data_IF_839866449482
#
_entry.id   IF_839866449482
#
_cell.length_a   1.000
_cell.length_b   1.000
_cell.length_c   1.000
_cell.angle_alpha   90.00
_cell.angle_beta   90.00
_cell.angle_gamma   90.00
#
_symmetry.space_group_name_H-M   'P 1'
#
loop_
_entity.id
_entity.type
_entity.pdbx_description
1 polymer ?
#
# COMPACT_ATOMS: atom_id res chain seq x y z
N UNK A 1 1.19 17.80 -3.66
CA UNK A 1 1.11 16.51 -4.22
C UNK A 1 1.52 16.32 -5.67
N UNK A 2 2.30 15.33 -5.97
CA UNK A 2 2.11 15.53 -7.46
C UNK A 2 2.21 13.98 -8.14
N UNK A 3 0.95 13.28 -8.46
CA UNK A 3 0.60 12.47 -8.62
C UNK A 3 1.01 11.84 -9.94
N UNK A 4 1.23 12.23 -11.05
CA UNK A 4 2.17 12.17 -12.21
C UNK A 4 3.90 11.68 -11.82
N UNK A 5 4.36 12.63 -11.08
CA UNK A 5 5.52 12.33 -10.52
C UNK A 5 5.47 10.90 -10.35
N UNK A 6 4.61 10.85 -9.27
CA UNK A 6 4.54 9.46 -8.33
C UNK A 6 4.04 8.34 -9.24
N UNK A 7 3.44 8.15 -10.23
CA UNK A 7 3.69 7.85 -11.26
C UNK A 7 4.89 7.10 -12.37
N UNK A 8 5.25 8.35 -12.34
CA UNK A 8 7.05 8.22 -13.23
C UNK A 8 7.56 7.38 -11.83
N UNK A 9 7.92 8.01 -10.92
CA UNK A 9 8.60 7.05 -10.25
C UNK A 9 9.00 5.63 -10.12
N UNK A 10 7.23 5.20 -10.19
CA UNK A 10 6.87 4.01 -9.54
C UNK A 10 7.56 3.14 -10.96
N UNK A 11 6.97 3.56 -12.14
CA UNK A 11 7.13 2.99 -13.12
C UNK A 11 8.43 2.51 -13.53
N UNK A 12 9.56 3.55 -13.04
CA UNK A 12 10.63 3.54 -13.21
C UNK A 12 11.53 2.56 -12.66
N UNK A 13 11.09 2.11 -10.96
CA UNK A 13 11.52 1.58 -10.35
C UNK A 13 11.08 0.75 -10.86
N UNK A 14 9.48 -0.31 -11.26
CA UNK A 14 9.70 -1.44 -11.80
C UNK A 14 9.86 -1.83 -13.22
N UNK A 15 9.99 -0.60 -14.00
CA UNK A 15 11.40 -1.11 -15.25
C UNK A 15 12.60 -1.41 -14.96
N UNK A 16 13.40 -0.90 -13.87
CA UNK A 16 14.57 -1.32 -13.47
C UNK A 16 15.04 -2.40 -12.74
N UNK A 17 13.78 -2.63 -11.97
CA UNK A 17 13.90 -4.10 -11.30
C UNK A 17 13.19 -5.03 -11.99
N UNK A 18 12.05 -5.22 -12.69
CA UNK A 18 11.93 -6.72 -13.39
C UNK A 18 11.53 -6.44 -14.87
N UNK A 19 12.31 -5.72 -15.15
CA UNK A 19 11.46 -5.52 -16.77
C UNK A 19 10.14 -5.52 -16.90
N UNK A 20 10.04 -6.07 -17.99
CA UNK A 20 8.77 -5.47 -18.46
C UNK A 20 7.74 -7.16 -18.67
N UNK A 21 6.95 -7.32 -18.25
CA UNK A 21 5.77 -8.66 -18.65
C UNK A 21 5.92 -9.24 -19.99
N UNK A 22 5.28 -10.56 -19.96
CA UNK A 22 5.44 -11.00 -21.11
C UNK A 22 3.67 -11.41 -21.51
N UNK A 23 3.29 -10.99 -22.49
CA UNK A 23 1.87 -11.06 -23.18
C UNK A 23 1.96 -13.09 -23.39
N UNK A 24 1.04 -13.26 -22.88
CA UNK A 24 0.64 -15.04 -22.69
C UNK A 24 -1.06 -14.91 -23.58
N UNK A 25 -0.66 -14.88 -24.92
CA UNK A 25 -1.74 -15.26 -25.81
C UNK A 25 -2.88 -16.40 -25.39
N UNK A 26 -2.67 -17.27 -25.21
CA UNK A 26 -3.70 -18.65 -24.52
C UNK A 26 -4.60 -18.21 -23.16
N UNK A 27 -4.20 -16.97 -22.28
CA UNK A 27 -4.51 -16.65 -21.18
C UNK A 27 -4.79 -15.34 -21.33
N UNK A 28 -4.84 -15.03 -22.46
CA UNK A 28 -5.35 -13.63 -22.56
C UNK A 28 -4.97 -12.32 -21.36
N UNK A 29 -3.48 -12.48 -20.58
CA UNK A 29 -2.84 -11.71 -19.67
C UNK A 29 -1.60 -11.18 -20.08
N UNK A 30 -1.11 -10.32 -19.26
CA UNK A 30 0.19 -10.25 -18.99
C UNK A 30 1.02 -11.17 -17.70
N UNK A 31 1.98 -11.48 -18.27
CA UNK A 31 2.47 -12.30 -16.65
C UNK A 31 4.06 -12.10 -16.21
N UNK A 32 5.01 -12.20 -15.37
CA UNK A 32 5.87 -12.07 -15.17
C UNK A 32 6.58 -13.82 -14.70
N UNK A 33 7.55 -14.15 -15.94
CA UNK A 33 8.31 -15.61 -15.45
C UNK A 33 8.46 -15.68 -14.45
N UNK A 34 9.48 -15.00 -13.76
CA UNK A 34 10.39 -14.61 -12.45
C UNK A 34 9.61 -14.33 -11.67
N UNK A 35 9.56 -15.80 -9.94
CA UNK A 35 8.93 -15.33 -9.29
C UNK A 35 9.72 -14.95 -8.16
N UNK A 36 10.26 -13.24 -8.39
CA UNK A 36 11.39 -13.09 -7.20
C UNK A 36 10.51 -12.01 -6.41
N UNK A 37 11.50 -11.83 -5.30
CA UNK A 37 11.06 -10.83 -4.06
C UNK A 37 10.80 -9.29 -4.95
N UNK A 38 11.59 -9.34 -5.61
CA UNK A 38 12.03 -7.72 -6.44
C UNK A 38 10.81 -7.57 -7.15
N UNK A 39 10.18 -8.47 -7.61
CA UNK A 39 8.67 -8.85 -8.73
C UNK A 39 7.38 -8.32 -7.36
N UNK A 40 7.78 -8.80 -6.13
CA UNK A 40 6.73 -8.46 -4.73
C UNK A 40 6.57 -7.05 -5.07
N UNK A 41 8.25 -6.62 -4.81
CA UNK A 41 8.07 -5.40 -4.24
C UNK A 41 7.50 -4.30 -5.07
N UNK A 42 8.20 -4.70 -6.61
CA UNK A 42 7.68 -3.88 -7.74
C UNK A 42 6.17 -3.66 -7.57
N UNK A 43 5.62 -4.83 -7.91
CA UNK A 43 4.35 -4.58 -7.63
C UNK A 43 3.01 -4.61 -6.30
N UNK A 44 3.60 -4.55 -5.41
CA UNK A 44 2.95 -3.65 -4.46
C UNK A 44 3.17 -2.15 -4.78
N UNK A 45 4.48 -1.41 -5.14
CA UNK A 45 4.33 -0.14 -4.76
C UNK A 45 3.79 0.47 -6.28
N UNK A 46 3.23 -0.60 -7.31
CA UNK A 46 2.68 0.06 -8.51
C UNK A 46 1.31 0.37 -7.64
N UNK A 47 0.79 -0.84 -7.13
CA UNK A 47 -0.58 -1.17 -6.25
C UNK A 47 -1.11 0.14 -5.00
N UNK A 48 0.46 0.18 -4.60
CA UNK A 48 0.35 1.44 -3.28
C UNK A 48 -0.05 2.80 -4.48
N UNK A 49 0.64 3.01 -5.30
CA UNK A 49 0.71 4.58 -6.04
C UNK A 49 -0.52 4.62 -6.38
N UNK A 50 -1.01 3.33 -7.23
CA UNK A 50 -2.76 3.49 -7.82
C UNK A 50 -3.48 3.65 -6.71
N UNK A 51 -3.56 3.24 -5.86
CA UNK A 51 -4.94 3.32 -4.49
C UNK A 51 -4.07 5.08 -3.89
N UNK A 52 -2.88 5.52 -4.25
CA UNK A 52 -2.92 7.33 -3.84
C UNK A 52 -4.11 7.97 -4.88
N UNK A 53 -3.63 6.89 -6.24
CA UNK A 53 -4.44 8.18 -7.21
C UNK A 53 -5.76 8.11 -6.88
N UNK A 54 -6.40 6.31 -6.78
CA UNK A 54 -7.87 6.06 -6.64
C UNK A 54 -8.28 6.91 -4.97
N UNK A 55 -7.67 7.25 -4.38
CA UNK A 55 -7.87 8.21 -3.35
C UNK A 55 -7.88 9.14 -3.22
N UNK A 56 -7.57 10.69 -4.19
CA UNK A 56 -7.95 11.77 -4.68
C UNK A 56 -8.99 11.87 -5.50
N UNK A 57 -9.38 10.61 -5.87
CA UNK A 57 -10.88 10.81 -6.86
C UNK A 57 -11.81 10.90 -6.23
N UNK A 58 -11.55 9.68 -5.23
CA UNK A 58 -12.59 8.84 -3.97
C UNK A 58 -13.02 10.56 -3.01
N UNK A 59 -12.11 11.02 -2.62
CA UNK A 59 -11.84 12.52 -1.49
C UNK A 59 -12.48 13.48 -2.39
N UNK A 60 -12.30 13.40 -3.69
CA UNK A 60 -12.91 15.01 -4.58
C UNK A 60 -14.44 14.40 -4.56
N UNK A 61 -15.10 13.68 -4.76
CA UNK A 61 -16.36 12.83 -5.20
C UNK A 61 -16.74 12.59 -3.40
N UNK A 62 -16.17 12.88 -2.08
CA UNK A 62 -16.96 12.68 -0.69
C UNK A 62 -17.06 10.97 -0.62
N UNK A 63 -16.53 10.37 -1.20
CA UNK A 63 -16.67 8.98 -1.01
C UNK A 63 -15.47 8.85 -0.08
N UNK A 64 -15.36 8.90 1.74
CA UNK A 64 -14.56 8.97 2.30
C UNK A 64 -14.61 7.38 3.01
N UNK A 65 -15.62 6.61 2.66
CA UNK A 65 -15.43 5.35 3.50
C UNK A 65 -14.84 4.37 2.45
N UNK A 66 -15.17 4.15 1.63
CA UNK A 66 -14.04 3.87 0.38
C UNK A 66 -12.72 4.16 0.02
N UNK A 67 -12.56 5.18 0.08
CA UNK A 67 -11.67 5.98 0.68
C UNK A 67 -10.65 5.40 1.66
N UNK A 68 -11.45 5.49 2.84
CA UNK A 68 -10.18 4.89 4.32
C UNK A 68 -10.00 3.20 3.58
N UNK A 69 -11.05 2.30 3.24
CA UNK A 69 -10.50 1.42 2.62
C UNK A 69 -9.68 0.98 1.68
N UNK A 70 -9.13 1.91 0.53
CA UNK A 70 -7.69 2.21 -0.15
C UNK A 70 -6.98 2.96 0.47
N UNK A 71 -6.92 3.54 1.86
CA UNK A 71 -5.76 3.72 2.68
C UNK A 71 -4.74 2.41 3.19
N UNK A 72 -6.22 1.49 3.78
CA UNK A 72 -6.12 0.44 4.52
C UNK A 72 -4.91 -0.13 3.36
N UNK A 73 -5.30 -0.45 2.33
CA UNK A 73 -4.73 -1.07 1.62
C UNK A 73 -3.28 -0.84 1.05
N UNK A 74 -3.17 0.82 0.73
CA UNK A 74 -2.14 1.03 0.64
C UNK A 74 -0.54 1.08 0.97
N UNK A 75 -1.43 1.36 2.95
CA UNK A 75 -0.48 0.80 3.59
C UNK A 75 0.14 -0.40 4.15
N UNK A 76 -0.89 -1.38 3.93
CA UNK A 76 -0.63 -3.00 3.66
C UNK A 76 0.93 -2.76 2.81
N UNK A 77 0.64 -2.69 1.95
CA UNK A 77 1.56 -2.55 0.37
C UNK A 77 2.44 -2.21 1.07
N UNK A 78 3.14 -0.69 1.65
CA UNK A 78 4.31 0.00 2.02
C UNK A 78 4.84 -0.68 3.43
N UNK A 79 3.59 -1.30 4.50
CA UNK A 79 4.22 -2.50 5.59
C UNK A 79 5.37 -3.54 4.91
N UNK A 80 4.18 -4.19 3.49
CA UNK A 80 4.50 -5.53 3.07
C UNK A 80 5.99 -4.95 2.34
N UNK A 81 6.57 -3.76 1.47
CA UNK A 81 7.47 -3.63 1.12
C UNK A 81 8.55 -3.25 2.51
N UNK A 82 8.70 -2.84 3.56
CA UNK A 82 9.73 -2.56 4.00
C UNK A 82 10.14 -4.13 4.92
N UNK A 83 8.99 -4.98 5.18
CA UNK A 83 8.85 -6.32 5.80
C UNK A 83 9.90 -6.87 4.77
N UNK A 84 9.52 -7.03 3.39
CA UNK A 84 10.01 -7.83 2.06
C UNK A 84 11.77 -7.44 2.55
N UNK A 85 12.05 -5.63 2.46
CA UNK A 85 13.45 -4.90 2.82
C UNK A 85 14.23 -5.46 3.65
N UNK A 86 13.39 -5.85 4.67
CA UNK A 86 14.33 -5.42 5.89
C UNK A 86 15.87 -6.26 6.57
N UNK A 87 15.76 -7.36 5.37
CA UNK A 87 17.08 -8.24 5.77
C UNK A 87 17.75 -8.00 4.34
N UNK A 88 17.15 -7.43 3.23
CA UNK A 88 17.43 -7.97 2.07
C UNK A 88 18.97 -7.36 1.38
N UNK A 89 20.10 -8.27 0.72
CA UNK A 89 19.36 -9.74 -0.13
C UNK A 89 18.95 -10.91 0.31
N UNK A 90 19.09 -11.01 2.08
CA UNK A 90 18.91 -12.28 2.68
C UNK A 90 17.42 -12.46 2.86
N UNK A 91 17.10 -13.29 2.53
CA UNK A 91 15.37 -13.69 3.14
C UNK A 91 15.16 -14.52 3.80
N UNK A 92 14.63 -13.90 5.40
CA UNK A 92 13.83 -14.71 6.41
C UNK A 92 13.02 -16.23 5.83
N UNK A 93 13.04 -17.12 6.14
CA UNK A 93 11.67 -17.91 6.17
C UNK A 93 10.23 -17.21 6.00
N UNK A 94 9.94 -16.41 6.51
CA UNK A 94 8.80 -15.37 6.70
C UNK A 94 8.74 -14.31 4.86
N UNK A 95 10.08 -13.88 4.83
CA UNK A 95 9.88 -13.27 3.18
C UNK A 95 9.58 -14.41 1.95
N UNK A 96 10.23 -16.06 2.31
CA UNK A 96 10.17 -16.63 1.79
C UNK A 96 8.63 -17.86 1.55
N UNK A 97 8.20 -17.30 2.85
CA UNK A 97 6.89 -17.99 3.01
C UNK A 97 5.83 -16.96 2.21
N UNK A 98 6.12 -14.98 2.39
CA UNK A 98 5.28 -14.31 2.10
C UNK A 98 5.22 -14.26 0.56
N UNK A 99 6.39 -14.47 -0.17
CA UNK A 99 6.79 -14.40 -1.57
C UNK A 99 5.73 -16.11 -2.26
N UNK A 100 6.19 -16.69 -1.93
CA UNK A 100 5.31 -17.97 -2.76
C UNK A 100 3.56 -17.77 -2.53
N UNK A 101 3.51 -17.33 -1.06
CA UNK A 101 1.80 -16.97 -1.30
C UNK A 101 1.58 -15.96 -2.08
N UNK A 102 2.32 -15.21 -2.07
CA UNK A 102 1.88 -14.19 -3.15
C UNK A 102 1.88 -14.53 -4.53
N UNK A 103 2.42 -15.14 -5.36
CA UNK A 103 2.27 -15.95 -6.21
C UNK A 103 1.63 -17.59 -6.39
N UNK A 104 1.04 -17.60 -5.19
CA UNK A 104 -0.17 -19.11 -5.51
C UNK A 104 -1.58 -18.55 -5.01
N UNK A 105 -1.84 -17.11 -4.98
CA UNK A 105 -3.09 -16.34 -5.09
C UNK A 105 -3.50 -16.03 -6.97
N UNK A 106 -3.91 -17.15 -7.51
CA UNK A 106 -4.07 -17.08 -8.94
C UNK A 106 -5.59 -16.73 -9.22
N UNK A 107 -6.20 -16.26 -10.34
CA UNK A 107 -7.64 -15.92 -10.57
C UNK A 107 -8.17 -17.37 -11.16
N UNK A 108 -7.60 -18.04 -11.75
CA UNK A 108 -7.97 -19.21 -12.44
C UNK A 108 -8.34 -20.78 -11.65
N UNK A 109 -7.38 -20.52 -10.57
CA UNK A 109 -6.92 -21.84 -9.63
C UNK A 109 -7.73 -21.87 -8.62
N UNK A 110 -9.74 -21.10 -8.03
CA UNK A 110 -10.07 -20.88 -6.51
C UNK A 110 -8.78 -20.39 -5.91
N UNK A 111 -9.49 -19.05 -5.17
CA UNK A 111 -8.81 -18.60 -4.25
C UNK A 111 -8.31 -19.09 -3.02
N UNK A 112 -8.09 -20.75 -2.89
CA UNK A 112 -7.49 -21.38 -2.17
C UNK A 112 -6.19 -21.51 -2.20
N UNK A 113 -5.37 -21.16 -1.54
CA UNK A 113 -3.95 -20.84 -1.27
C UNK A 113 -3.73 -22.14 0.23
N UNK A 114 -3.35 -23.09 0.25
CA UNK A 114 -2.19 -24.13 1.08
C UNK A 114 -1.49 -23.61 2.22
N UNK A 115 -0.70 -22.14 1.60
CA UNK A 115 -0.10 -21.38 2.48
C UNK A 115 -0.74 -20.60 3.57
N UNK A 116 -0.49 -20.75 4.85
CA UNK A 116 -0.72 -19.80 5.59
C UNK A 116 -0.20 -18.16 5.53
N UNK A 117 -0.91 -17.19 5.38
CA UNK A 117 -0.07 -16.29 5.10
C UNK A 117 0.52 -15.92 6.46
N UNK A 118 0.95 -15.04 6.35
CA UNK A 118 2.33 -14.45 6.95
C UNK A 118 1.25 -13.45 7.93
N UNK A 119 1.71 -13.56 9.27
CA UNK A 119 0.74 -12.62 10.45
C UNK A 119 1.13 -11.35 10.28
N UNK A 120 -0.12 -10.21 9.81
CA UNK A 120 0.33 -9.26 10.53
C UNK A 120 1.09 -8.35 11.46
N UNK A 121 1.45 -9.25 12.37
CA UNK A 121 2.05 -8.74 13.45
C UNK A 121 3.57 -8.82 13.61
N UNK A 122 3.93 -9.82 12.73
CA UNK A 122 4.99 -9.86 12.26
C UNK A 122 5.83 -9.06 11.04
N UNK A 123 4.59 -8.83 10.22
CA UNK A 123 5.25 -7.84 9.12
C UNK A 123 5.12 -6.34 10.01
N UNK A 124 4.19 -5.57 11.09
CA UNK A 124 4.60 -4.63 11.68
C UNK A 124 5.39 -5.14 12.60
N UNK A 125 5.84 -6.06 12.79
CA UNK A 125 7.22 -5.95 13.85
C UNK A 125 8.72 -5.45 12.62
N UNK A 126 8.69 -6.14 11.45
CA UNK A 126 9.85 -5.28 10.81
C UNK A 126 9.42 -4.23 10.48
N UNK A 127 8.41 -3.91 10.20
CA UNK A 127 8.32 -2.15 10.45
C UNK A 127 9.35 -1.26 10.64
N UNK A 128 8.64 -2.08 12.13
CA UNK A 128 9.30 -1.14 13.59
C UNK A 128 10.85 -1.12 13.48
N UNK A 129 11.84 -2.31 13.54
CA UNK A 129 12.88 -2.42 13.29
C UNK A 129 13.54 -1.62 11.68
N UNK A 130 13.00 -1.76 10.49
CA UNK A 130 13.67 -0.93 9.73
C UNK A 130 13.10 0.49 9.84
N UNK A 131 12.05 1.24 10.33
CA UNK A 131 12.31 2.85 10.64
C UNK A 131 12.94 3.09 11.50
N UNK A 132 13.29 2.26 12.93
CA UNK A 132 13.79 2.40 14.16
C UNK A 132 15.10 2.36 14.15
N UNK A 133 15.46 1.13 13.76
CA UNK A 133 16.54 -0.02 13.66
C UNK A 133 17.05 -0.55 15.31
N UNK A 134 15.83 -0.23 15.84
CA UNK A 134 15.48 -1.07 17.41
C UNK A 134 14.59 -2.44 17.34
N UNK A 135 15.20 -3.81 17.64
CA UNK A 135 14.38 -4.60 18.44
C UNK A 135 12.71 -4.35 18.73
N UNK A 136 12.72 -3.25 19.45
CA UNK A 136 11.43 -2.68 20.04
C UNK A 136 11.40 -1.02 20.42
N UNK A 137 10.44 -0.90 19.90
CA UNK A 137 9.87 0.57 19.86
C UNK A 137 8.48 0.23 20.02
N UNK A 138 7.97 0.33 21.33
CA UNK A 138 6.42 0.52 21.85
C UNK A 138 5.68 1.62 21.14
N UNK A 139 6.20 2.94 21.12
CA UNK A 139 5.60 4.37 20.62
C UNK A 139 5.18 4.00 19.19
N UNK A 140 6.27 3.19 18.34
CA UNK A 140 5.77 3.14 16.68
C UNK A 140 5.06 1.82 16.87
N UNK A 141 5.23 0.84 17.43
CA UNK A 141 4.40 -0.34 17.35
C UNK A 141 2.80 -0.07 17.52
N UNK A 142 2.40 0.91 18.53
CA UNK A 142 1.19 1.20 18.80
C UNK A 142 0.49 2.38 17.97
N UNK A 143 1.53 3.03 16.85
CA UNK A 143 1.01 4.16 16.06
C UNK A 143 0.49 2.78 15.15
N UNK A 144 1.67 2.15 14.53
CA UNK A 144 1.19 0.88 13.30
C UNK A 144 0.18 0.16 13.81
N UNK A 145 -0.10 -0.31 14.72
CA UNK A 145 -1.25 -0.82 15.58
C UNK A 145 -2.81 0.38 15.17
N UNK A 146 -2.82 1.31 15.85
CA UNK A 146 -3.48 2.13 16.08
C UNK A 146 -4.15 2.65 14.33
N UNK A 147 -3.13 2.84 13.45
CA UNK A 147 -3.74 3.42 12.04
C UNK A 147 -4.10 2.15 11.69
N UNK A 148 -3.48 0.58 11.68
CA UNK A 148 -4.24 -1.08 10.90
C UNK A 148 -5.70 -1.01 11.36
N UNK A 149 -5.94 -0.49 12.95
CA UNK A 149 -7.15 -1.06 13.65
C UNK A 149 -8.72 0.20 12.95
N UNK A 150 -7.97 1.31 13.07
CA UNK A 150 -8.82 2.59 12.19
C UNK A 150 -9.42 2.37 10.92
N UNK A 151 -8.27 1.56 9.94
CA UNK A 151 -8.47 1.61 8.80
C UNK A 151 -8.97 0.14 8.48
N UNK A 152 -8.69 -0.76 9.31
CA UNK A 152 -9.38 -2.06 8.88
C UNK A 152 -11.14 -1.87 9.31
N UNK A 153 -11.38 -1.24 9.92
CA UNK A 153 -12.77 -0.67 10.38
C UNK A 153 -13.58 -0.17 8.86
N UNK A 154 -12.77 0.54 7.83
CA UNK A 154 -13.56 0.47 6.70
C UNK A 154 -13.81 -0.53 5.77
N UNK A 155 -12.56 -1.11 6.06
CA UNK A 155 -12.66 -2.76 5.15
C UNK A 155 -13.78 -3.67 5.49
N UNK A 156 -14.50 -3.64 7.09
CA UNK A 156 -15.09 -4.96 7.01
C UNK A 156 -16.61 -3.75 7.41
N UNK A 157 -16.58 -2.35 6.55
CA UNK A 157 -17.72 -1.90 7.37
C UNK A 157 -18.41 -1.52 8.22
N UNK A 158 -17.47 -0.81 9.19
CA UNK A 158 -17.73 -0.93 10.74
C UNK A 158 -18.86 0.07 10.89
N UNK A 159 -19.78 -0.01 11.91
CA UNK A 159 -20.62 1.00 11.94
C UNK A 159 -20.52 1.90 12.29
N UNK A 160 -19.43 2.87 12.91
CA UNK A 160 -19.06 4.13 12.84
C UNK A 160 -18.45 4.48 11.82
N UNK A 161 -17.79 3.66 10.81
CA UNK A 161 -17.44 4.03 9.64
C UNK A 161 -18.99 4.48 8.30
N UNK A 162 -19.70 3.65 8.03
CA UNK A 162 -21.17 3.51 7.43
C UNK A 162 -21.64 4.86 7.90
N UNK A 163 -21.77 4.83 9.42
CA UNK A 163 -22.66 6.26 10.06
C UNK A 163 -21.78 7.55 9.56
N UNK A 164 -21.00 7.72 9.11
CA UNK A 164 -20.29 8.66 8.68
C UNK A 164 -20.49 9.15 7.54
N UNK A 165 -21.49 8.03 6.55
CA UNK A 165 -22.34 8.92 5.25
C UNK A 165 -24.15 9.39 5.86
N UNK A 166 -24.16 9.11 6.96
CA UNK A 166 -25.55 9.27 7.32
C UNK A 166 -25.54 11.21 7.61
N UNK A 167 -26.15 11.93 7.25
CA UNK A 167 -26.64 13.22 7.25
C UNK A 167 -27.25 14.01 5.94
N UNK A 168 -27.26 15.34 6.19
CA UNK A 168 -26.69 16.28 7.33
C UNK A 168 -27.97 16.37 8.64
N UNK A 169 -27.76 16.66 9.68
CA UNK A 169 -29.02 17.05 10.47
C UNK A 169 -30.19 17.19 10.49
N UNK A 170 -30.30 18.16 9.24
CA UNK A 170 -31.66 18.35 8.81
C UNK A 170 -32.41 17.30 7.76
N UNK A 171 -31.71 16.58 7.41
CA UNK A 171 -32.17 15.34 6.22
C UNK A 171 -31.58 14.38 6.32
N UNK A 172 -32.20 13.36 7.77
CA UNK A 172 -31.32 12.32 7.80
C UNK A 172 -31.30 11.28 7.18
N UNK A 173 -30.52 11.28 6.16
CA UNK A 173 -30.38 10.40 4.80
C UNK A 173 -28.95 9.78 4.83
N UNK A 174 -28.67 8.94 4.05
CA UNK A 174 -26.99 8.12 3.51
C UNK A 174 -27.05 8.70 2.47
N UNK A 175 -25.71 9.29 2.45
CA UNK A 175 -25.24 10.14 1.36
C UNK A 175 -24.13 9.30 0.53
N UNK A 176 -25.02 8.35 0.03
CA UNK A 176 -24.37 7.08 -1.04
C UNK A 176 -23.65 7.50 -2.28
N UNK A 177 -23.80 8.74 -2.91
CA UNK A 177 -23.21 9.33 -3.92
C UNK A 177 -22.07 10.40 -3.62
N UNK A 178 -21.68 10.41 -2.05
CA UNK A 178 -20.66 11.00 -1.65
C UNK A 178 -21.37 11.84 -0.51
N UNK A 179 -20.70 12.59 0.38
CA UNK A 179 -20.81 13.27 1.36
C UNK A 179 -20.13 14.72 0.91
N UNK A 180 -21.34 15.69 1.10
CA UNK A 180 -20.88 16.69 0.62
C UNK A 180 -20.41 18.27 1.43
N UNK A 181 -19.48 17.69 2.24
CA UNK A 181 -18.90 18.42 3.40
C UNK A 181 -17.03 18.69 2.38
N UNK A 182 -16.99 19.84 2.98
CA UNK A 182 -15.70 20.44 1.97
C UNK A 182 -14.94 20.79 3.21
N UNK A 183 -15.35 20.40 4.87
CA UNK A 183 -14.75 20.27 6.03
C UNK A 183 -13.48 18.98 6.24
N UNK A 184 -14.56 17.69 6.11
CA UNK A 184 -14.25 16.22 6.08
C UNK A 184 -13.30 16.13 4.29
N UNK A 185 -13.90 16.46 3.71
CA UNK A 185 -12.90 16.88 2.50
C UNK A 185 -11.62 17.37 2.70
N UNK A 186 -11.32 18.19 3.41
CA UNK A 186 -9.93 18.97 3.95
C UNK A 186 -9.18 18.01 4.48
N UNK A 187 -10.45 17.45 6.03
CA UNK A 187 -9.35 16.40 6.56
C UNK A 187 -8.48 15.45 5.84
N UNK A 188 -9.78 14.73 5.01
CA UNK A 188 -9.35 13.34 4.29
C UNK A 188 -8.16 13.70 3.24
N UNK A 189 -8.01 15.31 2.98
CA UNK A 189 -6.46 15.38 1.69
C UNK A 189 -5.17 15.44 2.98
N UNK A 190 -5.22 15.55 3.74
CA UNK A 190 -4.06 15.34 4.68
C UNK A 190 -3.75 13.92 4.56
N UNK A 191 -4.21 12.70 5.00
CA UNK A 191 -4.89 11.44 4.93
C UNK A 191 -3.86 10.90 3.48
N UNK A 192 -4.42 11.77 2.20
CA UNK A 192 -3.81 11.57 0.88
C UNK A 192 -2.34 11.82 1.09
N UNK A 193 -2.46 13.11 1.83
CA UNK A 193 -0.72 13.30 1.73
C UNK A 193 -0.02 12.60 2.16
N UNK A 194 -0.11 12.31 3.34
CA UNK A 194 0.85 11.60 4.14
C UNK A 194 0.48 9.72 3.34
N UNK A 195 -0.40 9.30 2.73
CA UNK A 195 -0.33 8.28 1.45
C UNK A 195 0.87 8.47 0.92
N UNK A 196 0.77 9.57 -0.10
CA UNK A 196 1.54 10.13 -1.07
C UNK A 196 2.75 9.68 -0.57
N UNK A 197 3.98 10.63 0.51
CA UNK A 197 4.50 10.80 1.16
C UNK A 197 5.55 9.72 1.44
N UNK A 198 4.57 8.36 2.14
CA UNK A 198 4.96 7.13 2.45
C UNK A 198 5.17 6.18 1.54
N UNK A 199 4.18 6.25 0.40
CA UNK A 199 4.74 5.92 -0.92
C UNK A 199 6.17 6.26 -1.23
N UNK A 200 6.63 7.56 -1.44
CA UNK A 200 7.93 7.83 -2.22
C UNK A 200 9.06 7.15 -1.03
N UNK A 201 8.47 7.17 0.15
CA UNK A 201 9.32 6.71 0.88
C UNK A 201 9.68 5.28 1.34
N UNK A 202 8.57 4.73 0.67
CA UNK A 202 8.72 2.99 0.43
C UNK A 202 9.23 2.86 -0.87
N UNK A 203 9.02 3.54 -2.21
CA UNK A 203 9.88 3.75 -3.38
C UNK A 203 11.34 3.96 -2.84
N UNK A 204 11.97 4.97 -1.92
CA UNK A 204 13.07 5.50 -1.99
C UNK A 204 14.07 4.42 -1.08
N UNK A 205 13.10 3.48 -0.20
CA UNK A 205 13.58 2.29 0.39
C UNK A 205 14.07 1.39 -0.50
N UNK A 206 13.50 0.46 -1.19
CA UNK A 206 13.06 0.00 -2.77
C UNK A 206 14.84 -0.16 -3.58
N UNK A 207 14.32 1.77 -3.93
CA UNK A 207 15.55 2.17 -4.53
C UNK A 207 17.03 1.66 -3.82
N UNK A 208 17.13 2.19 -2.85
CA UNK A 208 18.19 1.97 -2.26
C UNK A 208 18.37 0.41 -1.39
N UNK A 209 17.44 -0.55 -1.55
CA UNK A 209 17.82 -1.81 -1.79
C UNK A 209 18.26 -2.29 -2.62
N UNK A 210 18.20 -2.13 -3.72
CA UNK A 210 18.34 -2.94 -5.05
C UNK A 210 19.77 -1.98 -5.56
N UNK A 211 20.26 -1.08 -4.91
CA UNK A 211 21.13 -0.16 -5.52
C UNK A 211 20.87 0.77 -6.65
N UNK A 212 19.61 1.01 -6.57
CA UNK A 212 19.36 2.06 -7.62
C UNK A 212 19.65 3.74 -7.46
N UNK A 213 20.64 3.86 -7.04
CA UNK A 213 21.50 4.95 -6.53
C UNK A 213 20.84 6.31 -7.06
N UNK A 214 20.68 6.30 -8.72
CA UNK A 214 19.94 8.00 -9.24
C UNK A 214 18.63 7.69 -8.55
N UNK A 215 17.83 6.84 -8.86
CA UNK A 215 16.39 7.04 -8.74
C UNK A 215 16.20 7.13 -6.99
N UNK A 216 16.74 6.52 -6.26
CA UNK A 216 16.83 6.96 -4.63
C UNK A 216 16.88 8.53 -4.50
N UNK A 217 18.12 8.95 -5.04
CA UNK A 217 18.53 10.21 -4.81
C UNK A 217 17.48 11.30 -5.36
N UNK A 218 16.89 10.95 -6.54
CA UNK A 218 15.53 11.84 -7.19
C UNK A 218 14.47 11.65 -5.97
N UNK A 219 13.85 10.39 -5.57
CA UNK A 219 12.50 10.38 -5.07
C UNK A 219 12.93 11.34 -3.75
N UNK A 220 13.94 10.87 -3.13
CA UNK A 220 14.63 12.15 -1.45
C UNK A 220 14.49 13.43 -2.08
N UNK A 221 14.57 13.95 -3.19
CA UNK A 221 14.37 15.37 -3.88
C UNK A 221 12.91 15.94 -2.98
N UNK A 222 12.22 14.76 -3.39
CA UNK A 222 10.53 15.48 -3.55
C UNK A 222 10.32 14.84 -2.03
N UNK A 223 11.10 14.00 -1.07
CA UNK A 223 10.59 13.55 0.16
C UNK A 223 10.32 14.80 1.67
N UNK A 224 11.67 15.67 0.90
CA UNK A 224 11.98 16.66 2.09
C UNK A 224 11.28 18.23 1.11
#
# INVERSE_FOLDING_TARGET
>A
MDLPLLASLTERLRAESVGDPEWISSKTVFNYHNQSLELVVALKLVRASQGVHAMDLLCRSGLFVDMGAIYRCVNDCIWEVYFLLESYPKQSEHVQKFVKAFFSQTIDGYLSSDEEPVQTKKIHAAVVRSLTGREQDERIKTHLTNVYKTFSGYTHAGYAHIMQMFGPLQQGSFNISGIPSQQQRVAHLQLIDEAYKSTLLAISEASNSFGFAKLHREVMQHCL
#
